data_IF_916015883172
#
_entry.id   IF_916015883172
#
_cell.length_a   1.000
_cell.length_b   1.000
_cell.length_c   1.000
_cell.angle_alpha   90.00
_cell.angle_beta   90.00
_cell.angle_gamma   90.00
#
_symmetry.space_group_name_H-M   'P 1'
#
loop_
_entity.id
_entity.type
_entity.pdbx_description
1 polymer ?
#
# COMPACT_ATOMS: atom_id res chain seq x y z
N UNK A 1 -3.48 10.39 -1.66
CA UNK A 1 -3.22 9.20 -2.64
C UNK A 1 -4.45 8.85 -3.09
N UNK A 2 -4.50 7.05 -2.55
CA UNK A 2 -5.85 6.21 -3.09
C UNK A 2 -6.91 7.00 -3.70
N UNK A 3 -7.98 7.73 -2.61
CA UNK A 3 -8.97 8.48 -3.66
C UNK A 3 -8.71 9.54 -4.21
N UNK A 4 -7.96 10.44 -3.85
CA UNK A 4 -7.89 11.87 -4.60
C UNK A 4 -6.98 11.50 -5.80
N UNK A 5 -5.65 10.96 -5.76
CA UNK A 5 -5.01 10.81 -6.67
C UNK A 5 -5.58 10.09 -8.25
N UNK A 6 -6.20 8.92 -7.75
CA UNK A 6 -6.95 7.72 -8.66
C UNK A 6 -8.20 7.77 -9.09
N UNK A 7 -8.96 8.49 -8.50
CA UNK A 7 -10.24 8.65 -8.64
C UNK A 7 -11.04 8.12 -8.68
N UNK A 8 -10.87 6.91 -7.57
CA UNK A 8 -11.65 6.33 -7.70
C UNK A 8 -12.60 5.92 -7.66
N UNK A 9 -14.15 5.41 -8.37
CA UNK A 9 -15.19 5.25 -8.23
C UNK A 9 -16.07 3.55 -8.10
N UNK A 10 -16.70 3.70 -7.15
CA UNK A 10 -17.56 1.96 -7.02
C UNK A 10 -17.45 1.42 -7.91
N UNK A 11 -17.63 0.16 -7.33
CA UNK A 11 -16.46 -1.16 -9.02
C UNK A 11 -15.52 -0.91 -9.73
N UNK A 12 -14.91 0.20 -9.77
CA UNK A 12 -13.34 0.39 -10.13
C UNK A 12 -12.51 -0.77 -9.20
N UNK A 13 -11.40 -0.99 -10.24
CA UNK A 13 -10.80 -1.94 -9.29
C UNK A 13 -9.37 -1.65 -8.98
N UNK A 14 -8.60 -1.48 -7.53
CA UNK A 14 -7.50 -0.88 -7.61
C UNK A 14 -6.04 -2.31 -7.41
N UNK A 15 -5.60 -2.56 -7.70
CA UNK A 15 -4.05 -3.41 -7.37
C UNK A 15 -3.39 -3.14 -6.15
N UNK A 16 -3.05 -3.66 -5.62
CA UNK A 16 -2.17 -2.89 -3.99
C UNK A 16 -0.93 -4.05 -3.81
N UNK A 17 0.28 -3.76 -3.69
CA UNK A 17 1.27 -4.36 -2.97
C UNK A 17 0.94 -3.96 -1.21
N UNK A 18 1.73 -4.61 -0.59
CA UNK A 18 2.09 -5.24 0.50
C UNK A 18 0.84 -5.04 0.98
N UNK A 19 -0.25 -5.49 0.83
CA UNK A 19 -1.45 -5.40 1.29
C UNK A 19 -1.85 -5.89 2.86
N UNK A 20 -0.80 -6.33 3.65
CA UNK A 20 -0.73 -6.60 4.82
C UNK A 20 -0.19 -5.70 5.71
N UNK A 21 0.75 -4.73 4.83
CA UNK A 21 1.00 -3.56 6.02
C UNK A 21 -0.31 -2.18 6.68
N UNK A 22 0.12 -2.10 7.38
CA UNK A 22 -0.76 -0.69 8.00
C UNK A 22 -1.77 0.01 6.99
N UNK A 23 -0.95 0.40 5.79
CA UNK A 23 -1.33 1.48 4.93
C UNK A 23 -2.68 0.55 3.80
N UNK A 24 -1.67 -0.81 3.53
CA UNK A 24 -3.01 -1.63 2.38
C UNK A 24 -3.97 -2.02 3.69
N UNK A 25 -3.85 -2.42 4.65
CA UNK A 25 -5.30 -2.50 5.70
C UNK A 25 -6.25 -1.28 5.76
N UNK A 26 -5.62 0.21 5.77
CA UNK A 26 -6.84 1.04 5.33
C UNK A 26 -6.88 0.84 4.71
N UNK A 27 -6.45 0.71 2.83
CA UNK A 27 -6.62 0.83 1.44
C UNK A 27 -8.26 -0.56 1.69
N UNK A 28 -7.64 -1.16 2.29
CA UNK A 28 -9.16 -2.29 2.11
C UNK A 28 -10.38 -1.63 2.91
N UNK A 29 -10.02 -1.02 3.91
CA UNK A 29 -11.19 -0.30 4.69
C UNK A 29 -11.98 0.52 4.55
N UNK A 30 -10.76 1.50 2.99
CA UNK A 30 -11.67 2.72 2.10
C UNK A 30 -12.22 1.91 1.02
N UNK A 31 -11.77 0.86 0.19
CA UNK A 31 -12.01 -0.06 -0.25
C UNK A 31 -14.11 -0.27 -0.16
N UNK A 32 -14.01 -0.79 1.23
CA UNK A 32 -15.03 -1.10 1.84
C UNK A 32 -16.00 0.25 1.73
N UNK A 33 -15.89 1.14 2.51
CA UNK A 33 -16.50 2.40 2.41
C UNK A 33 -17.24 3.00 1.02
N UNK A 34 -16.23 3.18 0.00
CA UNK A 34 -16.14 3.96 -1.28
C UNK A 34 -16.44 2.89 -2.29
N UNK A 35 -16.52 1.28 -1.98
CA UNK A 35 -17.08 0.66 -3.37
C UNK A 35 -16.51 0.35 -4.12
N UNK A 36 -15.00 0.58 -3.86
CA UNK A 36 -14.14 0.12 -5.26
C UNK A 36 -13.51 -1.51 -4.70
N UNK A 37 -13.37 -2.59 -5.89
CA UNK A 37 -12.63 -3.58 -5.89
C UNK A 37 -11.26 -3.56 -5.25
N UNK A 38 -11.17 -4.93 -5.00
CA UNK A 38 -9.24 -4.55 -4.68
C UNK A 38 -8.66 -6.85 -4.92
N UNK A 39 -7.36 -6.05 -5.81
CA UNK A 39 -6.34 -7.16 -5.74
C UNK A 39 -5.03 -6.81 -4.71
N UNK A 40 -5.17 -7.64 -4.36
CA UNK A 40 -4.09 -7.17 -2.88
C UNK A 40 -3.00 -8.34 -3.08
N UNK A 41 -1.72 -8.04 -3.74
CA UNK A 41 -0.79 -9.06 -3.57
C UNK A 41 0.32 -8.58 -1.75
N UNK A 42 0.37 -10.11 -1.62
CA UNK A 42 1.04 -10.61 -0.24
C UNK A 42 2.18 -10.96 -1.11
N UNK A 43 3.12 -10.72 0.36
CA UNK A 43 4.44 -11.63 -0.06
C UNK A 43 4.58 -13.18 0.85
N UNK A 44 3.75 -13.46 1.51
CA UNK A 44 3.43 -14.61 1.89
C UNK A 44 2.01 -15.28 2.20
N UNK A 45 2.15 -16.39 1.71
CA UNK A 45 0.76 -17.28 1.46
C UNK A 45 -0.15 -17.37 2.86
N UNK A 46 0.98 -17.64 3.79
CA UNK A 46 0.12 -17.11 5.63
C UNK A 46 -0.69 -15.88 5.72
N UNK A 47 -0.56 -14.99 4.99
CA UNK A 47 -1.38 -13.86 5.06
C UNK A 47 -2.64 -13.42 4.39
N UNK A 48 -2.98 -14.15 3.22
CA UNK A 48 -3.74 -14.39 2.65
C UNK A 48 -5.24 -15.16 3.49
N UNK A 49 -5.48 -15.45 4.73
CA UNK A 49 -6.51 -15.46 5.15
C UNK A 49 -6.87 -14.45 6.12
N UNK A 50 -5.98 -13.54 6.45
CA UNK A 50 -6.09 -12.21 7.17
C UNK A 50 -6.70 -11.37 6.44
N UNK A 51 -6.02 -10.97 5.12
CA UNK A 51 -6.62 -9.81 3.95
C UNK A 51 -7.96 -10.44 3.17
N UNK A 52 -8.27 -11.64 3.68
CA UNK A 52 -9.56 -12.18 2.78
C UNK A 52 -10.95 -11.77 4.17
N UNK A 53 -10.03 -11.81 5.56
CA UNK A 53 -11.21 -11.63 6.57
C UNK A 53 -11.06 -9.93 6.29
N UNK A 54 -10.22 -9.16 6.07
CA UNK A 54 -10.38 -8.08 6.17
C UNK A 54 -10.96 -7.44 4.66
N UNK A 55 -11.53 -8.46 3.96
CA UNK A 55 -12.66 -7.88 2.77
C UNK A 55 -11.60 -7.98 1.53
N UNK A 56 -10.66 -8.37 1.71
CA UNK A 56 -9.66 -8.17 0.48
C UNK A 56 -10.63 -9.29 -0.66
N UNK A 57 -10.83 -8.86 -1.93
CA UNK A 57 -11.56 -9.41 -2.60
C UNK A 57 -10.55 -10.49 -3.15
N UNK A 58 -9.82 -10.03 -4.38
CA UNK A 58 -8.60 -10.97 -4.92
C UNK A 58 -7.55 -10.86 -4.05
N UNK A 59 -6.91 -12.33 -3.52
CA UNK A 59 -5.34 -11.84 -2.46
C UNK A 59 -4.86 -13.34 -3.44
N UNK A 60 -3.62 -12.39 -4.16
CA UNK A 60 -2.39 -13.21 -4.07
C UNK A 60 -1.24 -12.98 -3.74
N UNK A 61 -0.45 -14.38 -3.78
CA UNK A 61 1.11 -14.09 -3.22
C UNK A 61 1.61 -14.35 -4.21
N UNK A 62 3.29 -13.12 -3.76
CA UNK A 62 3.77 -13.37 -4.55
C UNK A 62 5.10 -14.36 -4.53
N UNK A 63 4.83 -15.78 -3.69
CA UNK A 63 5.54 -16.63 -3.31
C UNK A 63 4.95 -17.85 -4.71
N UNK A 64 4.12 -17.77 -5.52
CA UNK A 64 3.04 -18.46 -6.65
C UNK A 64 4.09 -18.43 -7.51
N UNK A 65 4.88 -19.24 -8.09
CA UNK A 65 5.73 -19.08 -9.48
C UNK A 65 4.99 -18.33 -10.41
N UNK A 66 3.49 -18.54 -10.46
CA UNK A 66 2.90 -17.97 -11.94
C UNK A 66 1.66 -17.05 -11.64
N UNK A 67 2.20 -16.05 -10.04
CA UNK A 67 1.35 -15.11 -9.48
C UNK A 67 1.09 -13.68 -10.85
N UNK A 68 1.47 -13.45 -11.52
CA UNK A 68 1.37 -13.09 -12.57
C UNK A 68 0.69 -12.89 -13.24
N UNK A 69 -0.03 -14.48 -13.88
CA UNK A 69 -0.38 -15.30 -14.55
C UNK A 69 -2.22 -14.85 -14.00
N UNK A 70 -2.09 -14.83 -12.59
CA UNK A 70 -3.00 -14.66 -11.53
C UNK A 70 -3.55 -13.74 -11.54
N UNK A 71 -2.63 -12.60 -11.25
CA UNK A 71 -2.76 -11.05 -11.83
C UNK A 71 -3.19 -10.76 -12.77
N UNK A 72 -3.02 -11.43 -14.25
CA UNK A 72 -3.47 -11.08 -15.39
C UNK A 72 -4.96 -11.74 -15.25
N UNK A 73 -5.25 -12.81 -14.72
CA UNK A 73 -6.76 -12.94 -14.62
C UNK A 73 -7.97 -12.81 -13.91
N UNK A 74 -7.22 -11.90 -12.53
CA UNK A 74 -7.54 -10.99 -11.43
C UNK A 74 -8.94 -10.45 -11.38
N UNK A 75 -9.18 -10.02 -12.22
CA UNK A 75 -10.46 -9.08 -12.40
C UNK A 75 -11.51 -9.43 -13.13
N UNK A 76 -11.79 -10.58 -13.05
CA UNK A 76 -12.92 -11.20 -13.93
C UNK A 76 -13.21 -10.40 -15.35
N UNK A 77 -12.16 -10.17 -16.16
CA UNK A 77 -12.08 -9.51 -17.12
C UNK A 77 -12.64 -8.34 -17.14
N UNK A 78 -12.48 -7.70 -16.63
CA UNK A 78 -12.11 -6.00 -15.95
C UNK A 78 -11.05 -5.45 -16.09
N UNK A 79 -11.30 -4.07 -16.26
CA UNK A 79 -9.80 -3.87 -16.48
C UNK A 79 -9.08 -3.29 -15.37
N UNK A 80 -7.69 -3.55 -14.82
CA UNK A 80 -7.07 -3.25 -14.32
C UNK A 80 -6.59 -1.73 -14.48
N UNK A 81 -7.40 -0.80 -13.77
CA UNK A 81 -6.10 0.98 -14.44
C UNK A 81 -5.77 1.57 -13.19
N UNK A 82 -5.73 1.14 -12.25
CA UNK A 82 -5.31 1.49 -10.95
C UNK A 82 -4.23 0.32 -10.11
N UNK A 83 -3.77 0.98 -9.47
CA UNK A 83 -2.25 0.89 -8.77
C UNK A 83 -1.89 1.71 -7.78
N UNK A 84 -1.60 1.28 -6.70
CA UNK A 84 -0.50 1.45 -5.70
C UNK A 84 0.45 0.17 -4.90
N UNK A 85 1.74 1.06 -5.42
CA UNK A 85 2.78 -0.03 -5.08
C UNK A 85 3.64 0.73 -3.84
N UNK A 86 4.06 -0.38 -2.64
CA UNK A 86 5.15 0.33 -1.77
C UNK A 86 6.23 -0.51 -1.58
N UNK A 87 6.47 -1.69 -2.57
CA UNK A 87 7.28 -2.58 -2.52
C UNK A 87 8.19 -2.32 -3.87
N UNK A 88 7.96 -2.09 -4.78
CA UNK A 88 8.97 -1.75 -6.02
C UNK A 88 9.74 -2.94 -6.48
N UNK A 89 10.77 -3.06 -6.87
CA UNK A 89 11.41 -3.80 -7.48
C UNK A 89 10.41 -5.06 -9.00
N UNK A 90 10.89 -6.08 -8.59
CA UNK A 90 10.39 -7.47 -9.43
C UNK A 90 8.90 -6.85 -9.88
N UNK A 91 8.12 -6.83 -8.49
CA UNK A 91 6.63 -6.95 -7.28
C UNK A 91 6.02 -5.34 -8.09
N UNK A 92 6.61 -4.70 -8.31
CA UNK A 92 5.95 -3.20 -8.22
C UNK A 92 6.25 -3.26 -10.17
N UNK A 93 7.17 -3.65 -10.68
CA UNK A 93 7.43 -3.94 -12.15
C UNK A 93 5.90 -4.87 -13.14
N UNK A 94 6.41 -6.23 -12.24
CA UNK A 94 4.95 -7.18 -12.48
C UNK A 94 3.52 -6.13 -12.14
N UNK A 95 3.41 -5.46 -11.50
CA UNK A 95 2.19 -4.80 -11.37
C UNK A 95 2.02 -3.93 -12.31
N UNK A 96 2.54 -2.90 -12.80
CA UNK A 96 3.21 -2.30 -13.96
C UNK A 96 2.86 -2.78 -15.07
N UNK A 97 3.39 -3.88 -15.26
CA UNK A 97 3.36 -4.62 -16.75
C UNK A 97 1.82 -5.28 -16.60
N UNK A 98 1.17 -5.75 -15.65
CA UNK A 98 -0.18 -5.95 -16.01
C UNK A 98 -1.53 -4.98 -16.05
N UNK A 99 -1.16 -3.37 -15.91
CA UNK A 99 -1.96 -2.63 -15.61
C UNK A 99 -2.62 -2.63 -16.89
N UNK A 100 -4.14 -2.73 -17.26
CA UNK A 100 -4.46 -2.75 -18.56
C UNK A 100 -3.97 -1.30 -19.52
N UNK A 101 -4.22 -0.92 -20.91
CA UNK A 101 -3.97 0.50 -21.19
C UNK A 101 -4.46 1.66 -20.83
N UNK A 102 -4.07 2.54 -20.43
CA UNK A 102 -4.21 3.84 -20.17
C UNK A 102 -4.10 3.85 -18.50
N UNK A 103 -3.52 2.94 -18.14
CA UNK A 103 -3.25 2.10 -16.70
C UNK A 103 -2.46 3.10 -15.38
N UNK A 104 -2.47 3.53 -14.56
CA UNK A 104 -1.83 4.32 -13.77
C UNK A 104 -1.15 3.70 -12.48
N UNK A 105 -0.11 3.33 -11.84
CA UNK A 105 0.35 3.07 -10.82
C UNK A 105 1.01 4.33 -9.93
N UNK A 106 0.93 4.27 -8.76
CA UNK A 106 1.19 5.52 -8.16
C UNK A 106 2.44 4.58 -6.84
N UNK A 107 3.57 4.73 -7.24
CA UNK A 107 4.61 4.00 -6.70
C UNK A 107 4.89 5.06 -5.23
N UNK A 108 4.60 4.74 -4.06
CA UNK A 108 5.02 5.43 -2.93
C UNK A 108 6.69 4.86 -1.99
N UNK A 109 7.14 3.67 -2.13
CA UNK A 109 8.08 2.70 -1.55
C UNK A 109 8.69 2.18 -2.21
N UNK A 110 9.76 1.57 -1.42
CA UNK A 110 10.26 0.51 -2.18
C UNK A 110 11.29 -0.40 -1.15
N UNK A 111 9.83 -0.74 -0.55
CA UNK A 111 10.53 -1.99 0.46
C UNK A 111 11.11 -3.09 -0.37
N UNK A 112 11.07 -3.63 -1.52
CA UNK A 112 12.40 -4.26 -2.28
C UNK A 112 13.77 -3.93 -1.75
N UNK A 113 13.88 -2.17 -1.56
CA UNK A 113 15.46 -2.51 -1.14
C UNK A 113 15.96 -2.23 0.47
N UNK A 114 14.94 -2.71 1.30
CA UNK A 114 15.21 -2.56 2.82
C UNK A 114 15.86 -3.88 2.95
N UNK A 115 16.79 -3.18 3.41
CA UNK A 115 18.08 -4.40 3.90
C UNK A 115 18.87 -5.17 2.78
N UNK A 116 18.54 -4.66 1.49
CA UNK A 116 19.56 -5.55 0.78
C UNK A 116 20.85 -4.55 0.27
N UNK A 117 21.96 -5.12 0.28
CA UNK A 117 23.27 -4.68 -0.64
C UNK A 117 23.33 -5.35 -1.92
N UNK A 118 22.45 -6.00 -2.43
CA UNK A 118 22.54 -6.39 -4.05
C UNK A 118 21.77 -5.18 -4.75
N UNK A 119 22.70 -4.61 -5.89
CA UNK A 119 22.40 -3.50 -6.33
C UNK A 119 20.83 -3.71 -7.51
N UNK A 120 20.42 -4.95 -7.96
CA UNK A 120 19.56 -5.02 -8.37
C UNK A 120 18.62 -5.18 -8.16
N UNK A 121 18.49 -5.40 -6.38
CA UNK A 121 17.52 -5.11 -5.47
C UNK A 121 16.88 -3.56 -5.12
N UNK A 122 17.31 -2.34 -5.43
CA UNK A 122 17.74 -1.21 -6.00
C UNK A 122 16.84 -0.85 -7.47
N UNK A 123 16.57 -1.85 -7.91
CA UNK A 123 15.90 -1.46 -9.65
C UNK A 123 14.26 -1.91 -9.70
N UNK A 124 13.34 -0.49 -9.65
CA UNK A 124 12.15 -1.50 -10.42
C UNK A 124 12.24 -1.71 -11.93
N UNK A 125 12.49 -2.91 -12.61
CA UNK A 125 12.48 -2.69 -14.34
C UNK A 125 11.04 -2.38 -15.00
N UNK A 126 11.13 -1.56 -15.67
CA UNK A 126 9.56 -1.18 -16.36
C UNK A 126 10.35 -1.86 -17.85
N UNK A 127 9.06 -1.88 -18.76
CA UNK A 127 9.61 -2.62 -20.36
C UNK A 127 8.79 -1.53 -20.71
N UNK A 128 9.98 -0.59 -21.25
CA UNK A 128 9.40 0.58 -22.22
C UNK A 128 8.38 0.66 -23.62
N UNK A 129 8.76 -0.33 -23.96
CA UNK A 129 7.34 -0.61 -25.36
C UNK A 129 5.99 -1.14 -24.44
N UNK A 130 6.00 -1.34 -23.45
CA UNK A 130 4.48 -1.88 -22.88
C UNK A 130 4.04 -0.64 -22.45
N UNK A 131 4.92 0.16 -21.84
CA UNK A 131 4.42 1.75 -21.06
C UNK A 131 4.04 2.49 -22.04
N UNK A 132 4.83 2.26 -23.31
CA UNK A 132 4.73 3.28 -24.38
C UNK A 132 3.16 3.31 -25.03
N UNK A 133 2.80 1.44 -25.95
CA UNK A 133 1.94 1.47 -26.16
C UNK A 133 0.82 0.97 -25.60
N UNK A 134 0.97 0.73 -24.55
CA UNK A 134 -0.51 0.73 -23.90
C UNK A 134 -1.03 2.35 -22.91
N UNK A 135 -0.01 3.47 -23.45
CA UNK A 135 0.06 4.51 -23.03
C UNK A 135 -0.30 4.54 -21.62
N UNK A 136 0.73 3.91 -20.70
CA UNK A 136 0.73 3.37 -19.46
C UNK A 136 1.58 4.60 -18.50
N UNK A 137 0.98 4.63 -17.19
CA UNK A 137 1.77 5.26 -16.23
C UNK A 137 2.36 4.75 -15.19
N UNK A 138 3.71 4.92 -15.26
CA UNK A 138 4.11 4.78 -13.34
C UNK A 138 4.86 6.03 -12.80
N UNK A 139 4.33 6.59 -11.68
CA UNK A 139 4.40 7.84 -11.12
C UNK A 139 4.60 7.58 -9.89
N UNK A 140 6.09 8.04 -9.81
CA UNK A 140 6.29 8.45 -7.62
C UNK A 140 5.25 8.88 -7.00
N UNK A 141 4.65 9.03 -5.78
CA UNK A 141 4.05 9.46 -4.96
C UNK A 141 4.75 9.55 -4.01
N UNK A 142 4.95 11.00 -3.67
CA UNK A 142 5.58 11.42 -1.66
C UNK A 142 4.63 12.16 -0.91
N UNK A 143 4.56 11.66 0.04
CA UNK A 143 3.66 12.58 1.07
C UNK A 143 4.02 13.78 1.35
N UNK A 144 5.47 13.59 1.56
CA UNK A 144 5.69 15.46 2.41
C UNK A 144 6.08 16.28 1.13
N UNK A 145 5.93 15.45 -0.13
CA UNK A 145 6.18 16.15 -1.56
C UNK A 145 4.92 16.76 -1.85
N UNK A 146 4.07 15.86 -1.90
CA UNK A 146 2.61 16.37 -1.78
C UNK A 146 1.81 17.31 -0.83
N UNK A 147 1.92 17.56 1.07
CA UNK A 147 1.94 18.38 1.37
C UNK A 147 2.43 20.12 1.29
N UNK A 148 4.13 19.85 0.29
CA UNK A 148 4.47 21.38 0.09
C UNK A 148 3.63 21.29 -1.04
N UNK A 149 2.87 20.78 -1.97
CA UNK A 149 2.59 21.83 -3.28
C UNK A 149 0.85 21.58 -3.04
N UNK A 150 0.82 21.07 -2.15
CA UNK A 150 -0.87 21.20 -2.26
C UNK A 150 -1.33 22.60 -1.13
N UNK A 151 -2.47 22.88 -1.88
CA UNK A 151 -2.78 24.07 -1.18
C UNK A 151 -3.16 24.14 0.47
N UNK A 152 -3.28 24.88 1.46
CA UNK A 152 -3.17 24.47 2.75
C UNK A 152 -5.14 24.50 3.00
N UNK A 153 -5.74 24.68 2.48
CA UNK A 153 -7.10 24.45 2.04
C UNK A 153 -7.55 23.07 1.78
N UNK A 154 -6.75 22.16 0.86
CA UNK A 154 -7.40 21.26 0.60
C UNK A 154 -6.43 20.25 0.89
N UNK A 155 -4.90 20.17 1.49
CA UNK A 155 -4.87 19.44 2.82
C UNK A 155 -5.92 19.82 4.23
N UNK A 156 -6.28 20.41 4.59
CA UNK A 156 -7.07 20.54 5.85
C UNK A 156 -8.48 19.74 5.33
N UNK A 157 -8.70 19.95 4.43
CA UNK A 157 -9.99 19.39 3.79
C UNK A 157 -9.52 17.57 4.04
N UNK A 158 -8.45 16.82 3.70
CA UNK A 158 -8.53 15.96 3.33
C UNK A 158 -8.08 15.29 4.68
N UNK A 159 -7.15 15.83 5.51
CA UNK A 159 -6.68 16.03 6.76
C UNK A 159 -8.26 15.71 8.05
N UNK A 160 -9.62 16.70 7.84
CA UNK A 160 -10.18 16.31 8.55
C UNK A 160 -11.33 15.19 8.08
N UNK A 161 -11.64 15.08 7.15
CA UNK A 161 -11.82 14.02 6.24
C UNK A 161 -11.57 12.18 6.58
N UNK A 162 -10.19 12.13 7.18
CA UNK A 162 -9.62 11.34 7.68
C UNK A 162 -9.56 11.12 8.93
N UNK A 163 -9.87 12.32 9.67
CA UNK A 163 -9.85 12.57 11.16
C UNK A 163 -11.82 12.19 11.54
N UNK A 164 -12.47 12.49 10.75
CA UNK A 164 -13.91 12.05 10.95
C UNK A 164 -14.44 10.66 10.86
N UNK A 165 -13.32 9.99 9.44
CA UNK A 165 -13.21 8.65 9.59
C UNK A 165 -12.78 7.77 10.70
N UNK A 166 -12.05 8.17 11.22
CA UNK A 166 -11.26 7.85 12.15
C UNK A 166 -12.28 7.99 13.47
N UNK A 167 -12.70 8.98 14.11
CA UNK A 167 -13.89 8.91 15.04
C UNK A 167 -14.99 8.47 14.48
N UNK A 168 -15.70 8.13 14.00
CA UNK A 168 -16.86 7.30 13.35
C UNK A 168 -16.36 6.00 13.33
N UNK A 169 -14.93 5.74 13.78
CA UNK A 169 -14.71 4.25 13.54
C UNK A 169 -14.93 3.36 11.96
N UNK A 170 -14.98 4.22 10.89
CA UNK A 170 -15.47 3.64 9.47
C UNK A 170 -14.02 3.08 8.84
N UNK A 171 -12.71 4.07 9.56
CA UNK A 171 -11.40 3.97 9.37
C UNK A 171 -10.53 3.30 10.86
N UNK A 172 -10.04 2.20 10.91
CA UNK A 172 -9.88 1.95 12.26
C UNK A 172 -8.15 1.44 12.14
N UNK A 173 -7.36 1.99 12.85
CA UNK A 173 -5.92 1.62 13.25
C UNK A 173 -5.87 0.61 13.88
N UNK A 174 -4.92 -0.32 13.47
CA UNK A 174 -4.28 -1.60 14.20
C UNK A 174 -3.90 -1.00 15.69
N UNK A 175 -4.03 -1.91 16.88
CA UNK A 175 -3.51 -1.78 17.64
C UNK A 175 -2.20 -1.54 17.58
N UNK A 176 -1.35 -0.75 18.18
CA UNK A 176 0.37 -0.45 18.48
C UNK A 176 0.90 -1.27 19.29
N UNK A 177 1.88 -1.53 19.29
CA UNK A 177 2.86 -2.25 20.70
C UNK A 177 3.69 -0.91 20.51
N UNK A 178 2.90 -0.26 21.81
CA UNK A 178 4.00 0.75 23.38
C UNK A 178 4.57 0.17 23.44
N UNK A 179 5.74 1.35 22.99
CA UNK A 179 7.20 1.14 23.89
C UNK A 179 7.57 2.82 24.65
N UNK A 180 8.26 2.48 25.96
CA UNK A 180 8.30 3.30 26.65
C UNK A 180 9.67 3.97 25.92
N UNK A 181 10.31 5.16 26.33
CA UNK A 181 11.18 5.88 25.77
C UNK A 181 12.86 5.23 25.66
N UNK A 182 12.70 4.62 27.17
CA UNK A 182 14.08 4.06 27.31
C UNK A 182 14.09 3.12 26.71
N UNK A 183 13.28 2.59 25.79
CA UNK A 183 13.31 0.97 25.07
C UNK A 183 13.30 0.93 23.91
N UNK A 184 13.81 2.48 23.18
CA UNK A 184 13.62 2.67 21.86
C UNK A 184 14.49 1.62 20.57
N UNK A 185 15.31 0.65 21.26
CA UNK A 185 16.37 0.06 20.92
C UNK A 185 15.58 -1.26 20.69
N UNK A 186 14.31 -1.82 21.15
CA UNK A 186 13.43 -2.62 21.24
C UNK A 186 12.06 -2.30 20.29
N UNK A 187 11.92 -1.27 20.46
CA UNK A 187 11.01 -0.20 19.46
C UNK A 187 11.49 -0.64 18.34
N UNK A 188 13.11 -0.06 17.58
CA UNK A 188 13.18 -0.11 16.50
C UNK A 188 13.53 -1.34 15.91
N UNK A 189 13.93 -2.55 16.51
CA UNK A 189 13.69 -4.16 16.13
C UNK A 189 12.59 -4.48 16.00
N UNK A 190 11.57 -4.46 16.62
CA UNK A 190 10.25 -4.46 16.37
C UNK A 190 9.69 -3.68 15.06
N UNK A 191 10.33 -2.91 14.66
CA UNK A 191 9.57 -1.89 13.70
C UNK A 191 10.48 -2.92 12.33
N UNK A 192 11.47 -3.10 12.29
CA UNK A 192 12.57 -3.63 11.62
C UNK A 192 12.24 -5.49 11.26
N UNK A 193 11.06 -5.65 12.16
CA UNK A 193 10.77 -7.01 12.09
C UNK A 193 9.69 -7.47 11.38
N UNK A 194 9.37 -8.43 11.59
CA UNK A 194 7.79 -9.20 10.89
C UNK A 194 6.83 -8.50 12.12
N UNK A 195 5.64 -7.60 11.22
CA UNK A 195 4.67 -7.09 12.14
C UNK A 195 3.74 -8.45 12.92
N UNK A 196 4.12 -8.31 14.16
CA UNK A 196 3.01 -9.63 15.06
C UNK A 196 2.38 -9.02 15.72
N UNK A 197 2.54 -7.78 16.00
CA UNK A 197 1.84 -7.20 17.05
C UNK A 197 1.35 -5.52 16.99
N UNK A 198 1.47 -5.44 15.36
CA UNK A 198 0.66 -3.91 15.40
C UNK A 198 2.23 -3.01 15.17
N UNK A 199 1.78 -1.87 14.43
CA UNK A 199 2.88 -0.94 14.60
C UNK A 199 3.66 -0.36 16.31
N UNK A 200 4.85 -0.02 15.85
CA UNK A 200 5.60 0.05 17.56
C UNK A 200 5.22 1.65 17.63
N UNK A 201 4.83 1.88 18.74
CA UNK A 201 4.44 3.59 19.15
C UNK A 201 5.65 3.41 20.01
N UNK A 202 6.38 4.70 19.87
CA UNK A 202 6.88 5.50 21.73
C UNK A 202 5.96 6.03 22.36
N UNK A 203 5.58 5.13 23.27
CA UNK A 203 4.72 6.48 24.55
C UNK A 203 5.56 7.37 24.93
N UNK A 204 5.59 8.94 24.20
CA UNK A 204 6.09 10.16 25.31
C UNK A 204 5.72 10.50 26.81
N UNK A 205 4.60 10.03 27.17
CA UNK A 205 4.01 10.07 28.67
C UNK A 205 4.48 10.00 29.15
N UNK A 206 5.19 8.92 29.57
CA UNK A 206 6.23 8.33 30.41
C UNK A 206 7.76 9.45 30.56
N UNK A 207 8.18 9.92 29.87
CA UNK A 207 9.22 10.89 29.85
C UNK A 207 8.85 11.60 30.70
N UNK A 208 8.28 12.72 31.65
CA UNK A 208 8.28 13.14 32.40
C UNK A 208 8.32 12.81 33.76
N UNK A 209 8.48 11.22 34.20
CA UNK A 209 8.15 10.83 35.14
C UNK A 209 9.39 10.28 35.88
N UNK A 210 10.50 10.38 35.25
CA UNK A 210 11.69 10.02 35.67
C UNK A 210 12.73 11.73 36.54
#
# INVERSE_FOLDING_TARGET
>A
MTMVEHELKPGDWLVQTAAGSTVGQLVLQLARSERFRTVNIVRRRAQVPDIKALGGEVVITSEDNDWGTQLATASEGKALSRAIDCVAGRTGATVARHLAPAGRMLDYGALSTHRQTDPSAFEMPVFAPRLIYNAGAVQGWYLLRWLEVTPLAECSAIFAKVLDRLASGALRLLPAKRHRPQNIADALRDADGAPREGKPLLDLSSWAAD
#
